data_IF_940600816115
#
_entry.id   IF_940600816115
#
_cell.length_a   1.000
_cell.length_b   1.000
_cell.length_c   1.000
_cell.angle_alpha   90.00
_cell.angle_beta   90.00
_cell.angle_gamma   90.00
#
_symmetry.space_group_name_H-M   'P 1'
#
loop_
_entity.id
_entity.type
_entity.pdbx_description
1 polymer ?
#
# COMPACT_ATOMS: atom_id res chain seq x y z
N UNK A 1 -26.67 -16.76 15.33
CA UNK A 1 -28.23 -16.30 15.46
C UNK A 1 -28.90 -15.71 16.79
N UNK A 2 -29.69 -15.08 16.78
CA UNK A 2 -30.43 -13.95 17.86
C UNK A 2 -29.56 -12.97 17.69
N UNK A 3 -29.92 -11.44 18.65
CA UNK A 3 -29.67 -10.10 18.50
C UNK A 3 -27.95 -9.57 18.39
N UNK A 4 -27.22 -11.28 18.89
CA UNK A 4 -25.92 -10.98 19.07
C UNK A 4 -24.81 -12.15 18.24
N UNK A 5 -26.38 -12.67 17.42
CA UNK A 5 -25.46 -13.61 16.32
C UNK A 5 -24.38 -13.27 15.38
N UNK A 6 -23.36 -14.00 15.07
CA UNK A 6 -22.36 -13.88 13.89
C UNK A 6 -22.97 -13.01 12.38
N UNK A 7 -23.99 -13.17 11.67
CA UNK A 7 -24.25 -12.26 10.77
C UNK A 7 -24.82 -10.71 11.43
N UNK A 8 -25.50 -11.07 12.57
CA UNK A 8 -25.60 -9.90 13.34
C UNK A 8 -24.76 -8.78 13.65
N UNK A 9 -23.61 -9.21 13.55
CA UNK A 9 -22.38 -8.58 14.45
C UNK A 9 -21.37 -7.99 13.09
N UNK A 10 -21.65 -8.60 12.05
CA UNK A 10 -20.71 -8.27 10.79
C UNK A 10 -21.91 -7.53 9.33
N UNK A 11 -23.25 -7.32 9.60
CA UNK A 11 -24.45 -7.03 9.07
C UNK A 11 -25.21 -6.21 9.39
N UNK A 12 -25.59 -5.28 9.27
CA UNK A 12 -26.65 -4.34 10.03
C UNK A 12 -28.18 -5.30 9.61
N UNK A 13 -28.47 -5.64 8.32
CA UNK A 13 -29.61 -6.29 7.84
C UNK A 13 -28.97 -7.93 7.34
N UNK A 14 -28.65 -9.01 7.75
CA UNK A 14 -28.30 -9.72 7.41
C UNK A 14 -29.07 -10.93 6.77
N UNK A 15 -29.18 -11.49 5.55
CA UNK A 15 -29.93 -12.04 5.03
C UNK A 15 -29.24 -13.58 5.43
N UNK A 16 -29.89 -13.98 6.13
CA UNK A 16 -29.33 -15.74 6.26
C UNK A 16 -29.53 -16.75 5.32
N UNK A 17 -30.53 -16.72 4.35
CA UNK A 17 -30.75 -17.66 2.92
C UNK A 17 -29.83 -17.35 2.33
N UNK A 18 -28.38 -16.07 2.39
CA UNK A 18 -27.69 -15.83 1.42
C UNK A 18 -26.07 -17.01 1.93
N UNK A 19 -26.41 -17.25 3.25
CA UNK A 19 -25.59 -17.89 4.04
C UNK A 19 -24.98 -19.25 3.58
N UNK A 20 -25.87 -19.88 2.55
CA UNK A 20 -25.46 -21.18 2.03
C UNK A 20 -25.72 -21.33 0.55
N UNK A 21 -25.97 -19.60 0.01
CA UNK A 21 -25.72 -19.92 -1.75
C UNK A 21 -24.89 -20.25 -1.79
N UNK A 22 -25.19 -21.00 -3.29
CA UNK A 22 -24.23 -21.27 -4.20
C UNK A 22 -23.14 -21.71 -3.22
N UNK A 23 -22.99 -22.57 -2.41
CA UNK A 23 -22.24 -23.64 -1.86
C UNK A 23 -22.14 -24.34 -2.57
N UNK A 24 -20.36 -24.57 -3.26
CA UNK A 24 -19.35 -25.80 -3.85
C UNK A 24 -19.39 -25.43 -5.08
N UNK A 25 -20.52 -24.21 -5.80
CA UNK A 25 -20.26 -23.63 -7.10
C UNK A 25 -19.90 -22.31 -7.32
N UNK A 26 -19.66 -21.50 -5.87
CA UNK A 26 -19.24 -19.98 -5.94
C UNK A 26 -17.93 -20.32 -4.66
N UNK A 27 -16.54 -19.91 -5.22
CA UNK A 27 -15.83 -19.74 -4.09
C UNK A 27 -15.11 -18.45 -4.31
N UNK A 28 -15.53 -17.92 -2.74
CA UNK A 28 -14.98 -16.48 -2.67
C UNK A 28 -13.45 -16.47 -2.57
N UNK A 29 -13.02 -17.08 -2.18
CA UNK A 29 -11.36 -17.83 -2.01
C UNK A 29 -10.88 -16.76 -3.58
N UNK A 30 -11.66 -16.69 -4.87
CA UNK A 30 -10.92 -16.15 -5.88
C UNK A 30 -11.17 -14.60 -6.12
N UNK A 31 -11.63 -13.99 -4.83
CA UNK A 31 -11.97 -12.79 -5.08
C UNK A 31 -11.30 -12.17 -4.19
N UNK A 32 -10.22 -12.99 -3.45
CA UNK A 32 -9.43 -12.22 -2.21
C UNK A 32 -8.30 -11.37 -2.76
N UNK A 33 -8.15 -10.55 -2.39
CA UNK A 33 -6.60 -9.67 -3.08
C UNK A 33 -5.23 -10.64 -2.05
N UNK A 34 -4.27 -10.27 -2.77
CA UNK A 34 -2.79 -11.11 -2.22
C UNK A 34 -2.11 -9.33 -2.22
N UNK A 35 -1.58 -9.06 -1.03
CA UNK A 35 -0.36 -7.83 -0.69
C UNK A 35 1.04 -8.08 -1.27
N UNK A 36 1.10 -7.09 -2.36
CA UNK A 36 2.38 -7.27 -2.98
C UNK A 36 3.35 -6.77 -1.78
N UNK A 37 2.93 -5.73 -1.17
CA UNK A 37 4.29 -5.01 -0.01
C UNK A 37 3.65 -5.67 1.23
N UNK A 38 4.43 -5.67 2.05
CA UNK A 38 4.07 -6.14 3.76
C UNK A 38 3.67 -4.64 4.29
N UNK A 39 2.85 -3.77 3.89
CA UNK A 39 2.22 -2.98 4.61
C UNK A 39 0.70 -2.40 4.76
N UNK A 40 0.14 -1.56 5.03
CA UNK A 40 -1.04 -1.11 5.36
C UNK A 40 -1.59 -1.04 3.72
N UNK A 41 -2.49 -1.90 3.31
CA UNK A 41 -3.56 -1.64 2.36
C UNK A 41 -3.55 -0.24 1.51
N UNK A 42 -3.94 0.29 2.73
CA UNK A 42 -4.27 2.06 1.64
C UNK A 42 -3.26 2.70 1.45
N UNK A 43 -1.56 2.03 1.69
CA UNK A 43 -0.70 2.63 1.09
C UNK A 43 -0.28 2.15 -0.71
N UNK A 44 -0.73 0.94 -1.11
CA UNK A 44 -0.10 0.43 -2.14
C UNK A 44 -0.64 0.76 -3.44
N UNK A 45 -1.86 1.43 -3.91
CA UNK A 45 -2.03 2.82 -4.88
C UNK A 45 -0.85 3.04 -5.07
N UNK A 46 -0.50 4.04 -3.97
CA UNK A 46 0.67 5.04 -4.03
C UNK A 46 2.15 4.11 -4.34
N UNK A 47 2.50 3.45 -3.66
CA UNK A 47 3.30 2.63 -3.69
C UNK A 47 3.67 2.17 -5.26
N UNK A 48 2.62 2.06 -5.64
CA UNK A 48 2.78 1.06 -7.32
C UNK A 48 2.97 2.60 -7.96
N UNK A 49 1.88 3.61 -8.02
CA UNK A 49 2.58 4.63 -8.56
C UNK A 49 3.82 5.20 -8.35
N UNK A 50 4.28 5.23 -7.26
CA UNK A 50 5.66 5.58 -7.05
C UNK A 50 6.88 4.81 -8.12
N UNK A 51 6.89 3.21 -7.45
CA UNK A 51 7.29 1.70 -8.47
C UNK A 51 7.53 2.29 -9.69
N UNK A 52 6.12 2.72 -10.88
CA UNK A 52 5.99 2.69 -11.93
C UNK A 52 6.71 4.55 -12.08
N UNK A 53 6.45 5.16 -11.46
CA UNK A 53 6.83 6.70 -12.09
C UNK A 53 8.56 6.75 -12.08
N UNK A 54 9.40 5.72 -10.92
CA UNK A 54 10.52 5.65 -11.17
C UNK A 54 11.19 4.59 -11.86
N UNK A 55 10.11 3.71 -12.72
CA UNK A 55 11.00 2.39 -13.69
C UNK A 55 10.79 3.22 -15.18
N UNK A 56 9.68 4.48 -15.35
CA UNK A 56 9.73 4.62 -16.34
C UNK A 56 10.37 6.44 -16.82
N UNK A 57 10.63 6.82 -15.09
CA UNK A 57 11.44 8.16 -15.52
C UNK A 57 12.72 7.93 -14.65
N UNK A 58 14.29 8.27 -15.01
CA UNK A 58 15.14 8.32 -14.41
C UNK A 58 15.18 9.38 -13.33
N UNK A 59 14.52 8.95 -12.12
CA UNK A 59 14.17 10.14 -10.83
C UNK A 59 15.76 9.78 -10.22
N UNK A 60 15.97 11.08 -9.87
CA UNK A 60 17.79 10.72 -8.98
C UNK A 60 16.55 11.06 -7.58
N UNK A 61 17.17 10.45 -6.93
CA UNK A 61 16.98 11.13 -5.36
C UNK A 61 17.30 12.02 -4.65
N UNK A 62 18.61 12.42 -5.34
CA UNK A 62 19.53 13.66 -4.46
C UNK A 62 18.48 14.70 -4.89
N UNK A 63 17.57 14.91 -6.69
CA UNK A 63 17.26 16.14 -6.90
C UNK A 63 15.53 15.93 -6.38
N UNK A 64 15.66 15.01 -5.59
CA UNK A 64 13.25 15.15 -5.24
C UNK A 64 13.59 16.02 -3.87
N UNK A 65 12.45 17.07 -4.01
CA UNK A 65 12.44 18.35 -3.24
C UNK A 65 11.06 17.90 -2.45
N UNK A 66 10.09 17.02 -2.50
CA UNK A 66 8.94 17.17 -2.45
C UNK A 66 7.88 15.80 -3.09
N UNK A 67 7.55 15.19 -2.54
CA UNK A 67 6.53 13.99 -2.57
C UNK A 67 5.48 14.14 -2.01
N UNK A 68 4.64 14.80 -2.87
CA UNK A 68 2.84 14.61 -2.38
C UNK A 68 1.99 13.46 -2.82
N UNK A 69 1.45 12.62 -1.13
CA UNK A 69 0.34 11.83 -1.97
C UNK A 69 -0.69 11.98 -1.22
N UNK A 70 -1.90 11.65 -2.95
CA UNK A 70 -3.51 11.99 -2.28
C UNK A 70 -3.42 10.11 -2.21
N UNK A 71 -4.83 10.56 -0.95
CA UNK A 71 -4.97 9.12 -0.35
C UNK A 71 -6.94 9.55 -0.01
N UNK A 72 -7.65 8.66 -0.02
CA UNK A 72 -8.75 9.10 0.81
C UNK A 72 -8.58 9.20 2.07
N UNK A 73 -9.80 9.98 2.92
CA UNK A 73 -9.75 10.58 3.89
C UNK A 73 -9.71 9.38 5.09
N UNK A 74 -10.12 7.79 4.99
CA UNK A 74 -9.94 7.33 5.64
C UNK A 74 -8.22 6.30 5.56
N UNK A 75 -8.20 6.49 4.58
CA UNK A 75 -6.25 6.20 4.21
C UNK A 75 -5.68 7.01 4.88
N UNK A 76 -6.06 8.30 4.33
CA UNK A 76 -5.09 9.34 5.22
C UNK A 76 -4.89 9.17 6.46
N UNK A 77 -6.54 9.01 7.35
CA UNK A 77 -6.10 8.82 8.88
C UNK A 77 -5.43 8.06 9.50
N UNK A 78 -5.19 6.82 8.73
CA UNK A 78 -4.46 5.71 8.89
C UNK A 78 -3.39 5.68 8.61
N UNK A 79 -2.80 5.86 7.52
CA UNK A 79 -1.29 6.33 7.44
C UNK A 79 -0.74 6.94 6.88
N UNK A 80 -1.05 8.52 6.74
CA UNK A 80 -0.39 9.61 6.99
C UNK A 80 -0.02 10.13 8.09
N UNK A 81 0.61 10.97 7.51
CA UNK A 81 1.29 11.80 8.66
C UNK A 81 0.63 12.82 9.15
N UNK A 82 -0.23 12.19 10.24
CA UNK A 82 -1.18 12.54 11.32
C UNK A 82 -0.27 12.93 12.73
N UNK A 83 1.10 11.93 12.80
CA UNK A 83 1.85 13.00 13.81
C UNK A 83 3.53 12.04 13.27
N UNK A 84 4.15 12.39 14.05
CA UNK A 84 5.59 12.25 13.59
C UNK A 84 6.16 11.02 13.65
N UNK A 85 5.40 10.21 14.18
CA UNK A 85 5.63 8.36 14.49
C UNK A 85 6.01 8.20 13.12
N UNK A 86 4.61 8.76 12.32
CA UNK A 86 4.51 8.17 10.59
C UNK A 86 6.00 9.13 9.65
N UNK A 87 6.45 9.69 9.94
CA UNK A 87 7.58 10.17 9.22
C UNK A 87 8.91 9.44 10.01
N UNK A 88 8.90 8.97 11.39
CA UNK A 88 10.72 8.34 11.33
C UNK A 88 9.28 7.21 12.59
N UNK A 89 9.40 6.07 11.89
CA UNK A 89 8.68 5.07 12.60
C UNK A 89 9.96 4.29 13.46
N UNK A 90 9.35 3.56 14.80
CA UNK A 90 10.73 2.96 15.52
C UNK A 90 10.40 1.66 15.51
N UNK A 91 9.91 1.02 14.53
CA UNK A 91 9.65 -0.23 14.53
C UNK A 91 8.61 -0.85 13.17
N UNK A 92 8.98 -1.94 13.31
CA UNK A 92 8.11 -2.29 11.74
C UNK A 92 6.67 -2.07 11.83
N UNK A 93 6.08 -2.62 12.56
CA UNK A 93 4.58 -2.32 13.09
C UNK A 93 4.17 -0.52 12.67
N UNK A 94 4.95 0.17 12.99
CA UNK A 94 4.86 1.58 13.07
C UNK A 94 5.30 2.43 11.42
N UNK A 95 6.60 1.23 10.80
CA UNK A 95 6.70 1.38 9.41
C UNK A 95 5.32 0.97 8.02
N UNK A 96 4.68 -0.03 9.00
CA UNK A 96 3.64 -0.64 7.74
C UNK A 96 2.59 0.11 8.11
N UNK A 97 2.46 1.16 8.77
CA UNK A 97 1.43 2.53 8.80
C UNK A 97 1.84 3.30 8.53
N UNK A 98 3.06 3.39 7.83
CA UNK A 98 3.93 5.27 7.79
C UNK A 98 3.80 5.31 6.29
N UNK A 99 2.77 5.88 5.51
CA UNK A 99 2.78 6.35 3.83
C UNK A 99 4.14 7.38 3.76
N UNK A 100 4.66 7.97 4.47
CA UNK A 100 5.89 8.88 4.34
C UNK A 100 6.91 7.28 4.30
N UNK A 101 7.09 6.92 4.78
CA UNK A 101 8.21 5.62 4.92
C UNK A 101 8.03 5.03 3.94
N UNK A 102 7.06 4.16 4.14
CA UNK A 102 6.64 3.08 2.81
C UNK A 102 7.34 3.29 1.29
N UNK A 103 6.35 4.77 1.08
CA UNK A 103 6.97 5.56 -0.01
C UNK A 103 8.87 6.04 0.13
N UNK A 104 9.09 6.58 0.39
CA UNK A 104 10.65 6.55 0.45
C UNK A 104 11.36 5.62 0.39
N UNK A 105 11.02 3.94 1.15
CA UNK A 105 11.70 2.97 0.33
C UNK A 105 11.54 2.40 -0.86
N UNK A 106 10.08 2.70 -1.62
CA UNK A 106 9.88 2.11 -2.59
C UNK A 106 10.51 3.41 -3.82
N UNK A 107 10.49 4.76 -3.02
CA UNK A 107 11.42 5.48 -4.31
C UNK A 107 12.64 4.79 -4.12
N UNK A 108 13.71 4.74 -3.63
CA UNK A 108 14.80 4.66 -3.25
C UNK A 108 14.93 3.07 -3.76
N UNK A 109 13.99 1.42 -3.42
CA UNK A 109 14.44 0.44 -3.97
C UNK A 109 14.06 -0.09 -5.34
N UNK A 110 12.47 0.83 -5.80
CA UNK A 110 11.54 0.38 -6.50
C UNK A 110 10.45 -0.15 -6.20
N UNK A 111 10.68 -1.36 -4.78
CA UNK A 111 9.71 -2.36 -4.38
C UNK A 111 10.18 -1.92 -2.74
N UNK A 112 9.27 -2.77 -1.89
CA UNK A 112 9.21 -3.21 -0.50
C UNK A 112 9.16 -4.54 0.00
N UNK A 113 9.88 -4.93 0.18
CA UNK A 113 9.90 -6.48 0.82
C UNK A 113 9.59 -6.10 2.43
N UNK A 114 9.79 -7.78 3.28
CA UNK A 114 9.75 -7.81 4.74
C UNK A 114 11.47 -7.39 4.86
N UNK A 115 12.18 -7.59 4.92
CA UNK A 115 13.75 -7.42 4.96
C UNK A 115 13.97 -5.69 5.23
N UNK A 116 13.40 -5.13 4.26
CA UNK A 116 13.13 -3.38 4.03
C UNK A 116 12.91 -2.89 5.46
N UNK A 117 12.30 -3.19 6.46
CA UNK A 117 12.05 -2.75 7.51
C UNK A 117 13.76 -2.86 8.62
N UNK A 118 14.06 -4.33 8.61
CA UNK A 118 15.18 -3.74 9.53
C UNK A 118 16.75 -2.49 8.40
N UNK A 119 16.35 -3.01 7.21
CA UNK A 119 17.63 -1.95 6.71
C UNK A 119 17.09 -0.57 6.41
N UNK A 120 15.92 -0.37 6.63
CA UNK A 120 15.32 1.24 6.34
C UNK A 120 14.84 2.31 7.76
N UNK A 121 14.57 1.38 8.74
CA UNK A 121 13.74 2.22 10.03
C UNK A 121 15.02 2.77 10.61
N UNK A 122 16.65 2.68 10.42
CA UNK A 122 17.32 3.28 11.51
C UNK A 122 18.36 4.15 9.97
N UNK A 123 17.85 4.23 8.34
CA UNK A 123 18.63 4.42 7.71
C UNK A 123 18.67 5.97 7.51
N UNK A 124 19.61 7.23 7.65
CA UNK A 124 19.29 8.31 7.66
C UNK A 124 19.35 9.11 6.29
N UNK A 125 19.49 8.14 5.08
CA UNK A 125 19.17 8.55 4.16
C UNK A 125 17.46 8.23 3.74
N UNK A 126 16.87 7.20 3.85
CA UNK A 126 15.38 6.55 3.77
C UNK A 126 14.54 8.21 4.51
N UNK A 127 15.18 8.14 6.23
CA UNK A 127 14.29 8.47 7.11
C UNK A 127 14.14 10.51 6.93
N UNK A 128 15.30 10.47 5.90
CA UNK A 128 16.00 12.14 5.19
C UNK A 128 14.50 12.27 3.99
N UNK A 129 14.61 11.48 2.85
CA UNK A 129 13.84 11.22 1.85
C UNK A 129 11.68 11.05 2.35
N UNK A 130 12.09 10.46 3.63
CA UNK A 130 10.75 10.39 4.33
C UNK A 130 10.04 11.93 4.98
N UNK A 131 11.06 12.40 5.00
CA UNK A 131 10.83 13.80 5.70
C UNK A 131 10.34 14.95 4.60
N UNK A 132 10.60 14.49 3.43
CA UNK A 132 9.73 14.83 2.09
C UNK A 132 8.89 14.46 1.82
N UNK A 133 7.93 13.66 2.20
CA UNK A 133 6.51 13.51 1.91
C UNK A 133 5.58 14.23 3.15
N UNK A 134 4.49 14.66 1.63
CA UNK A 134 3.46 15.22 2.81
C UNK A 134 2.18 14.29 2.13
N UNK A 135 1.35 14.08 3.22
CA UNK A 135 0.24 13.28 2.27
C UNK A 135 -1.24 14.21 3.07
N UNK A 136 -1.83 14.06 2.04
CA UNK A 136 -3.40 15.22 1.58
C UNK A 136 -4.60 13.70 1.46
N UNK A 137 -5.51 14.34 2.35
CA UNK A 137 -6.86 14.58 1.55
C UNK A 137 -7.43 14.37 0.10
N UNK A 138 -7.26 13.54 -1.06
CA UNK A 138 -7.32 13.88 -2.43
C UNK A 138 -8.71 13.48 -2.69
N UNK A 139 -9.55 14.55 -3.25
CA UNK A 139 -10.83 14.61 -3.79
C UNK A 139 -11.28 14.04 -4.58
N UNK A 140 -10.49 12.63 -5.90
CA UNK A 140 -10.26 11.71 -6.63
C UNK A 140 -10.41 10.43 -5.93
N UNK A 141 -8.98 10.59 -5.25
CA UNK A 141 -8.78 9.53 -4.22
C UNK A 141 -10.01 8.86 -3.41
N UNK A 142 -10.68 9.94 -2.87
CA UNK A 142 -11.54 10.23 -2.50
C UNK A 142 -12.80 9.66 -2.85
N UNK A 143 -13.05 9.78 -4.38
CA UNK A 143 -14.17 9.61 -4.89
C UNK A 143 -14.28 8.29 -5.43
N UNK A 144 -13.28 7.23 -5.54
CA UNK A 144 -12.96 6.27 -5.64
C UNK A 144 -13.41 5.28 -4.37
N UNK A 145 -13.20 5.77 -3.18
CA UNK A 145 -13.53 5.08 -1.74
C UNK A 145 -15.05 4.85 -1.61
N UNK A 146 -15.74 3.64 -1.20
CA UNK A 146 -14.83 2.62 -0.96
C UNK A 146 -14.74 1.89 -1.94
N UNK A 147 -15.36 1.84 -2.87
CA UNK A 147 -15.10 0.57 -3.82
C UNK A 147 -13.77 0.38 -4.31
N UNK A 148 -12.57 1.31 -4.74
CA UNK A 148 -11.62 1.30 -4.51
C UNK A 148 -10.65 1.95 -3.78
N UNK A 149 -9.14 1.39 -3.27
CA UNK A 149 -8.23 2.13 -2.36
C UNK A 149 -7.18 2.81 -3.07
N UNK A 150 -8.09 4.28 -3.86
CA UNK A 150 -7.23 4.92 -4.96
C UNK A 150 -6.01 5.54 -4.28
N UNK A 151 -4.99 5.87 -5.23
CA UNK A 151 -3.91 6.97 -4.69
C UNK A 151 -3.40 7.62 -5.72
N UNK A 152 -2.94 8.58 -5.72
CA UNK A 152 -2.23 9.68 -6.38
C UNK A 152 -0.79 10.37 -5.94
N UNK A 153 -0.09 10.42 -6.80
CA UNK A 153 1.63 10.98 -6.06
C UNK A 153 2.16 11.71 -7.21
N UNK A 154 2.19 13.01 -6.62
CA UNK A 154 3.14 14.11 -7.27
C UNK A 154 4.43 14.07 -6.74
N UNK A 155 5.97 13.48 -7.31
CA UNK A 155 7.04 13.89 -7.24
C UNK A 155 7.40 15.14 -7.99
N UNK A 156 7.72 16.26 -6.99
CA UNK A 156 8.88 17.68 -7.39
C UNK A 156 10.25 17.45 -7.21
N UNK A 157 10.79 17.61 -8.39
CA UNK A 157 12.60 17.34 -8.68
C UNK A 157 12.97 18.71 -8.45
N UNK A 158 14.04 19.20 -8.36
CA UNK A 158 14.69 20.17 -9.20
C UNK A 158 14.62 20.81 -10.50
N UNK A 159 14.44 19.53 -11.59
CA UNK A 159 14.27 19.97 -12.84
C UNK A 159 12.80 19.58 -13.36
N UNK A 160 12.17 18.83 -13.29
CA UNK A 160 10.90 18.73 -13.32
C UNK A 160 10.04 17.97 -12.31
N UNK A 161 8.66 17.97 -12.44
CA UNK A 161 7.15 17.40 -11.69
C UNK A 161 6.80 15.79 -12.22
N UNK A 162 6.47 15.19 -11.77
CA UNK A 162 5.59 13.85 -12.15
C UNK A 162 4.84 13.62 -11.08
N UNK A 163 3.79 13.06 -12.19
CA UNK A 163 1.95 12.76 -11.45
C UNK A 163 1.36 11.28 -11.55
N UNK A 164 1.24 10.50 -11.12
CA UNK A 164 0.76 8.77 -11.31
C UNK A 164 -0.37 8.92 -10.22
N UNK A 165 -1.36 8.47 -10.72
CA UNK A 165 -2.40 7.53 -10.02
C UNK A 165 -2.86 5.97 -10.49
N UNK A 166 -3.28 5.82 -9.31
CA UNK A 166 -3.49 4.25 -9.70
C UNK A 166 -4.74 3.94 -9.02
N UNK A 167 -6.40 3.87 -9.45
CA UNK A 167 -7.36 2.79 -8.82
C UNK A 167 -7.10 1.81 -8.06
N UNK A 168 -7.18 1.47 -8.96
CA UNK A 168 -6.99 -0.48 -8.89
C UNK A 168 -5.77 -0.63 -7.95
N UNK A 169 -5.20 -1.44 -7.00
CA UNK A 169 -3.92 -1.54 -6.72
C UNK A 169 -3.50 -2.48 -7.03
N UNK A 170 -2.11 -3.11 -7.06
CA UNK A 170 -1.80 -4.65 -7.36
C UNK A 170 -1.87 -5.15 -6.09
N UNK A 171 -2.46 -6.78 -6.49
CA UNK A 171 -2.65 -7.79 -5.75
C UNK A 171 -4.09 -8.17 -6.07
N UNK A 172 -5.16 -6.63 -5.91
CA UNK A 172 -6.47 -7.14 -6.12
C UNK A 172 -7.33 -8.03 -7.41
N UNK A 173 -8.13 -8.50 -7.38
CA UNK A 173 -8.13 -9.60 -8.74
C UNK A 173 -8.37 -8.94 -9.57
N UNK A 174 -9.05 -7.71 -9.67
CA UNK A 174 -8.55 -6.91 -11.27
C UNK A 174 -7.55 -6.25 -11.52
N UNK A 175 -6.38 -6.82 -10.75
CA UNK A 175 -5.13 -5.99 -11.02
C UNK A 175 -4.33 -7.20 -10.64
N UNK A 176 -4.63 -8.06 -10.43
CA UNK A 176 -3.65 -9.39 -10.14
C UNK A 176 -1.81 -9.29 -10.21
N UNK A 177 -1.07 -9.89 -9.32
CA UNK A 177 0.25 -10.28 -9.78
C UNK A 177 0.25 -10.86 -10.61
N UNK A 178 1.32 -11.44 -11.55
CA UNK A 178 1.59 -12.06 -12.22
C UNK A 178 2.05 -13.02 -11.59
N UNK A 179 2.53 -14.40 -12.15
CA UNK A 179 3.20 -16.08 -11.48
C UNK A 179 4.31 -15.62 -11.84
N UNK A 180 5.45 -14.73 -12.36
CA UNK A 180 6.57 -14.23 -11.58
C UNK A 180 6.80 -13.45 -10.48
N UNK A 181 5.95 -12.57 -10.43
CA UNK A 181 5.54 -11.44 -9.21
C UNK A 181 5.14 -12.27 -8.19
N UNK A 182 4.61 -13.17 -7.85
CA UNK A 182 4.27 -14.09 -6.82
C UNK A 182 5.14 -14.80 -6.71
N UNK A 183 6.19 -15.71 -7.41
CA UNK A 183 6.63 -16.15 -7.27
C UNK A 183 8.25 -15.57 -6.87
N UNK A 184 8.89 -14.45 -6.98
CA UNK A 184 9.41 -13.45 -6.42
C UNK A 184 8.85 -13.31 -4.96
N UNK A 185 8.28 -12.99 -4.82
CA UNK A 185 7.88 -12.33 -3.30
C UNK A 185 7.81 -13.89 -2.73
N UNK A 186 7.23 -14.97 -3.37
CA UNK A 186 7.49 -16.66 -2.76
C UNK A 186 8.93 -16.77 -2.32
N UNK A 187 9.76 -16.45 -2.86
CA UNK A 187 11.08 -17.13 -2.87
C UNK A 187 11.71 -16.07 -2.23
N UNK A 188 11.31 -14.70 -1.78
CA UNK A 188 12.52 -13.68 -1.08
C UNK A 188 11.57 -13.88 0.12
N UNK A 189 10.53 -14.60 0.16
CA UNK A 189 10.01 -15.11 1.77
C UNK A 189 10.65 -16.02 2.35
N UNK A 190 10.96 -16.78 1.90
CA UNK A 190 11.48 -18.24 2.14
C UNK A 190 12.82 -19.06 2.07
N UNK A 191 13.72 -18.10 0.97
CA UNK A 191 14.92 -17.87 1.14
C UNK A 191 15.48 -18.17 2.46
N UNK A 192 15.40 -17.11 3.45
CA UNK A 192 15.82 -17.84 4.70
C UNK A 192 15.87 -18.64 5.48
N UNK A 193 15.01 -19.64 4.96
CA UNK A 193 14.31 -20.92 5.60
C UNK A 193 14.71 -22.20 4.80
N UNK A 194 14.99 -21.90 3.77
CA UNK A 194 14.90 -23.05 2.74
C UNK A 194 16.43 -23.34 2.10
N UNK A 195 17.04 -24.23 2.86
CA UNK A 195 17.97 -24.85 1.63
C UNK A 195 17.83 -25.20 0.61
N UNK A 196 18.42 -24.84 -0.51
CA UNK A 196 18.33 -25.48 -1.70
C UNK A 196 18.50 -27.09 -1.90
#
# INVERSE_FOLDING_TARGET
EGKDGFLQSYAPSPDISRAAANLGTVWETMNIAVKPYPSCRYSHSAMGAIAAMRSKNNISIEDVEKVEVGLPHTGWRIIGETDESKRKPTGAVDGQFSMPFCGAVVLREGTMGWDDYDKHLNDNDTLALAAKFTTVTDPWAESEYPDNMAGIVRIKTSRESFEHSVTVPKGEPENFMTDAEARSKFDDLVAPYLSE
#
